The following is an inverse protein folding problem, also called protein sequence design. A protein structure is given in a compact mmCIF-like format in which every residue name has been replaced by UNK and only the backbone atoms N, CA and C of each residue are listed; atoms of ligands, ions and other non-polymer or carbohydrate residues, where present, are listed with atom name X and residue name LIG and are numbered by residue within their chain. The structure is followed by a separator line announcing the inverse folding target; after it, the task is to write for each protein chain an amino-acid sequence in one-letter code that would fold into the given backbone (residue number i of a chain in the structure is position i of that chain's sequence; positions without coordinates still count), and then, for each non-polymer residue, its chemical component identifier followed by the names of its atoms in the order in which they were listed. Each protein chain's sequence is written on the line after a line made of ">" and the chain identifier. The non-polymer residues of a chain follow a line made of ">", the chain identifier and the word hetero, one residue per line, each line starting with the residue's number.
data_IF_011394767071
#
_entry.id   IF_011394767071
#
_cell.length_a   1.000
_cell.length_b   1.000
_cell.length_c   1.000
_cell.angle_alpha   90.00
_cell.angle_beta   90.00
_cell.angle_gamma   90.00
#
_symmetry.space_group_name_H-M   'P 1'
#
loop_
_entity.id
_entity.type
_entity.pdbx_description
1 polymer ?
#
# COMPACT_ATOMS: atom_id res chain seq x y z
N UNK A 1 -16.85 -1.09 -0.09
CA UNK A 1 -16.16 -0.47 -1.28
C UNK A 1 -16.96 0.21 -2.58
N UNK A 2 -18.24 -0.88 -2.85
CA UNK A 2 -19.16 -0.07 -4.10
C UNK A 2 -19.62 0.80 -3.05
N UNK A 3 -20.33 1.21 -2.49
CA UNK A 3 -21.67 2.50 -1.82
C UNK A 3 -20.33 3.77 -1.79
N UNK A 4 -18.86 3.53 -1.75
CA UNK A 4 -18.40 4.83 -1.67
C UNK A 4 -17.98 5.27 -2.89
N UNK A 5 -18.27 3.99 -3.93
CA UNK A 5 -17.39 4.58 -5.21
C UNK A 5 -19.23 5.20 -5.58
N UNK A 6 -20.73 4.77 -5.45
CA UNK A 6 -21.69 5.46 -6.19
C UNK A 6 -21.34 6.72 -5.55
N UNK A 7 -21.53 7.24 -3.82
CA UNK A 7 -21.55 8.47 -3.65
C UNK A 7 -20.86 9.09 -4.19
N UNK A 8 -19.59 8.83 -4.72
CA UNK A 8 -18.54 10.05 -5.72
C UNK A 8 -19.23 10.01 -7.11
N UNK A 9 -19.39 9.19 -7.41
CA UNK A 9 -20.06 9.09 -8.76
C UNK A 9 -21.29 10.25 -8.62
N UNK A 10 -21.98 10.32 -7.69
CA UNK A 10 -23.09 10.91 -7.86
C UNK A 10 -22.52 12.52 -7.62
N UNK A 11 -21.88 12.66 -7.04
CA UNK A 11 -21.02 14.18 -6.64
C UNK A 11 -20.68 14.51 -7.69
N UNK A 12 -19.72 13.52 -8.75
CA UNK A 12 -18.74 14.06 -9.25
C UNK A 12 -18.52 12.94 -10.39
N UNK A 13 -19.51 12.56 -11.06
CA UNK A 13 -19.76 11.71 -12.37
C UNK A 13 -18.29 11.39 -13.37
N UNK A 14 -17.58 12.21 -13.59
CA UNK A 14 -16.66 12.54 -14.35
C UNK A 14 -15.22 12.01 -14.11
N UNK A 15 -14.98 12.18 -12.80
CA UNK A 15 -13.49 11.69 -11.70
C UNK A 15 -13.83 10.05 -11.77
N UNK A 16 -12.44 10.08 -12.63
CA UNK A 16 -11.94 8.36 -12.51
C UNK A 16 -11.53 7.98 -10.92
N UNK A 17 -11.99 6.84 -10.34
CA UNK A 17 -12.34 6.21 -9.10
C UNK A 17 -10.89 5.07 -9.38
N UNK A 18 -9.77 4.89 -8.77
CA UNK A 18 -9.55 3.67 -8.41
C UNK A 18 -9.58 3.32 -6.91
N UNK A 19 -10.18 2.32 -6.79
CA UNK A 19 -10.24 1.04 -5.55
C UNK A 19 -9.33 -0.16 -5.44
N UNK A 20 -8.59 0.06 -4.53
CA UNK A 20 -7.38 -0.73 -3.62
C UNK A 20 -7.54 -1.17 -2.45
N UNK A 21 -7.74 -2.50 -2.38
CA UNK A 21 -7.36 -3.15 -0.92
C UNK A 21 -6.00 -3.52 -0.93
N UNK A 22 -5.53 -3.22 0.39
CA UNK A 22 -4.13 -3.88 0.69
C UNK A 22 -4.64 -4.36 1.79
N UNK A 23 -3.29 -5.68 1.72
CA UNK A 23 -3.42 -6.86 2.80
C UNK A 23 -2.18 -6.42 3.60
N UNK A 24 -2.02 -6.19 4.48
CA UNK A 24 -0.95 -5.52 5.08
C UNK A 24 -0.31 -6.58 6.15
N UNK A 25 -0.63 -8.04 6.31
CA UNK A 25 -0.42 -9.35 6.95
C UNK A 25 -0.83 -10.75 5.96
N UNK A 26 -0.01 -11.51 5.60
CA UNK A 26 -0.39 -12.72 4.78
C UNK A 26 -1.59 -13.23 5.84
N UNK A 27 -2.66 -13.56 5.02
CA UNK A 27 -3.77 -14.38 5.17
C UNK A 27 -4.27 -15.78 4.44
N UNK A 28 -4.61 -16.83 4.96
CA UNK A 28 -5.19 -17.77 4.36
C UNK A 28 -6.28 -17.89 3.78
N UNK A 29 -7.08 -16.77 4.06
CA UNK A 29 -8.50 -16.38 3.49
C UNK A 29 -8.59 -16.28 2.01
N UNK A 30 -9.50 -17.42 1.77
CA UNK A 30 -9.61 -17.31 0.41
C UNK A 30 -10.15 -15.71 -0.36
N UNK A 31 -10.36 -15.00 0.38
CA UNK A 31 -10.75 -13.08 0.12
C UNK A 31 -9.91 -12.83 -0.18
N UNK A 32 -8.44 -12.60 -0.03
CA UNK A 32 -7.29 -12.30 -0.04
C UNK A 32 -7.05 -12.54 -1.87
N UNK A 33 -7.68 -13.18 -2.40
CA UNK A 33 -7.62 -13.60 -3.82
C UNK A 33 -8.27 -12.96 -4.76
N UNK A 34 -9.96 -12.42 -4.13
CA UNK A 34 -11.04 -11.86 -4.41
C UNK A 34 -10.50 -10.23 -4.88
N UNK A 35 -10.62 -9.88 -6.10
CA UNK A 35 -10.83 -8.63 -6.40
C UNK A 35 -12.48 -8.08 -6.98
N UNK A 36 -13.00 -8.79 -7.05
CA UNK A 36 -14.78 -8.30 -7.63
C UNK A 36 -15.08 -9.08 -6.83
N UNK A 37 -16.45 -8.02 -6.56
CA UNK A 37 -17.72 -7.84 -5.14
C UNK A 37 -18.91 -8.45 -6.44
N UNK A 38 -19.60 -9.68 -6.19
CA UNK A 38 -20.81 -9.83 -6.90
C UNK A 38 -22.00 -10.24 -6.02
N UNK A 39 -23.54 -9.32 -6.33
CA UNK A 39 -24.77 -9.58 -5.84
C UNK A 39 -25.12 -9.41 -7.40
N UNK A 40 -25.62 -11.07 -7.67
CA UNK A 40 -27.07 -10.55 -8.56
C UNK A 40 -26.14 -10.52 -9.98
N UNK A 41 -26.71 -9.36 -10.46
CA UNK A 41 -26.01 -8.74 -11.98
C UNK A 41 -25.39 -7.76 -11.38
N UNK A 42 -24.93 -7.17 -10.08
CA UNK A 42 -24.46 -5.74 -9.34
C UNK A 42 -22.45 -7.22 -9.77
N UNK A 43 -21.40 -6.21 -10.62
CA UNK A 43 -20.41 -6.49 -10.23
C UNK A 43 -19.42 -5.20 -9.80
N UNK A 44 -18.63 -5.29 -9.16
CA UNK A 44 -17.96 -4.28 -8.51
C UNK A 44 -16.18 -4.56 -8.79
N UNK A 45 -15.37 -4.48 -9.61
CA UNK A 45 -14.11 -4.96 -9.37
C UNK A 45 -13.56 -3.65 -9.24
N UNK A 46 -12.24 -4.03 -8.30
CA UNK A 46 -11.08 -3.19 -7.53
C UNK A 46 -9.90 -4.06 -7.50
N UNK A 47 -9.13 -3.30 -7.24
CA UNK A 47 -7.16 -3.72 -7.13
C UNK A 47 -7.40 -4.74 -5.97
N UNK A 48 -6.18 -5.39 -5.77
CA UNK A 48 -5.74 -6.00 -4.60
C UNK A 48 -4.46 -6.03 -4.41
N UNK A 49 -3.50 -5.64 -3.22
CA UNK A 49 -2.41 -5.38 -3.01
C UNK A 49 -1.94 -6.21 -2.04
N UNK A 50 -1.48 -7.34 -1.98
CA UNK A 50 -0.79 -8.53 -1.24
C UNK A 50 0.74 -7.88 -0.49
N UNK A 51 0.66 -7.40 0.72
CA UNK A 51 2.39 -6.96 0.61
C UNK A 51 3.49 -8.18 0.66
N UNK A 52 3.37 -8.95 1.31
CA UNK A 52 3.83 -10.04 0.98
C UNK A 52 4.54 -10.77 -0.01
N UNK A 53 4.10 -10.22 -1.38
CA UNK A 53 4.08 -10.72 -2.60
C UNK A 53 4.73 -9.55 -3.14
N UNK A 54 4.50 -8.47 -2.36
CA UNK A 54 5.56 -7.71 -3.27
C UNK A 54 7.03 -7.41 -3.23
N UNK A 55 7.77 -6.94 -4.31
CA UNK A 55 9.07 -6.96 -3.98
C UNK A 55 9.71 -6.22 -3.26
N UNK A 56 10.55 -6.50 -2.37
CA UNK A 56 11.24 -5.53 -0.91
C UNK A 56 11.86 -4.15 -1.23
N UNK A 57 12.58 -4.17 -2.33
CA UNK A 57 13.85 -3.24 -3.15
C UNK A 57 12.46 -1.68 -3.35
N UNK A 58 11.14 -1.99 -4.17
CA UNK A 58 10.53 -0.99 -4.40
C UNK A 58 9.85 0.31 -3.23
N UNK A 59 10.05 -0.68 -1.59
CA UNK A 59 9.22 0.04 -0.85
C UNK A 59 10.91 1.25 -0.81
N UNK A 60 11.62 1.03 -0.65
CA UNK A 60 12.77 2.25 -0.39
C UNK A 60 12.44 3.39 -1.31
N UNK A 61 12.39 3.52 -2.78
CA UNK A 61 12.01 4.37 -3.39
C UNK A 61 11.45 5.61 -2.90
N UNK A 62 10.52 5.14 -2.12
CA UNK A 62 9.35 6.09 -1.65
C UNK A 62 9.56 6.30 -0.11
N UNK A 63 9.86 7.40 0.75
CA UNK A 63 9.88 7.46 2.13
C UNK A 63 8.23 7.33 2.76
N UNK A 64 7.59 7.18 1.80
CA UNK A 64 6.09 6.69 2.59
C UNK A 64 6.00 5.30 2.34
N UNK A 65 6.71 4.30 2.40
CA UNK A 65 6.52 3.20 1.77
C UNK A 65 7.51 2.54 2.91
N UNK A 66 8.85 3.02 3.60
CA UNK A 66 9.62 2.48 3.78
C UNK A 66 8.73 1.88 5.20
N UNK A 67 7.78 2.27 5.98
CA UNK A 67 7.37 1.49 7.31
C UNK A 67 6.90 -0.11 6.62
N UNK A 68 6.47 -0.02 5.68
CA UNK A 68 5.67 -1.15 5.12
C UNK A 68 6.38 -1.96 4.42
N UNK A 69 7.70 -1.77 4.16
CA UNK A 69 8.46 -2.88 3.45
C UNK A 69 9.70 -3.95 4.50
N UNK A 70 9.00 -3.77 5.62
CA UNK A 70 8.86 -5.43 6.70
C UNK A 70 7.58 -6.36 6.15
N UNK A 71 6.78 -6.01 5.98
CA UNK A 71 5.28 -6.86 5.21
C UNK A 71 5.57 -7.41 3.83
N UNK A 72 7.03 -6.84 3.04
CA UNK A 72 7.26 -7.36 1.89
C UNK A 72 7.73 -8.77 1.67
N UNK A 73 7.76 -8.97 0.64
CA UNK A 73 8.08 -10.46 0.39
C UNK A 73 9.65 -10.38 0.64
N UNK A 74 10.26 -10.88 1.74
CA UNK A 74 11.56 -10.88 2.42
C UNK A 74 11.55 -12.30 3.37
N UNK A 75 12.48 -13.09 2.88
CA UNK A 75 12.73 -13.99 4.43
C UNK A 75 13.51 -13.03 5.42
N UNK A 76 13.79 -12.49 5.71
CA UNK A 76 14.55 -11.78 6.52
C UNK A 76 14.09 -10.08 7.21
N UNK A 77 12.69 -10.53 7.88
CA UNK A 77 12.17 -9.03 8.37
C UNK A 77 13.09 -7.96 9.09
N UNK A 78 13.88 -8.87 10.00
CA UNK A 78 14.92 -8.09 10.94
C UNK A 78 15.35 -7.46 10.44
N UNK A 79 16.24 -7.71 9.24
CA UNK A 79 17.40 -7.30 8.59
C UNK A 79 16.57 -5.67 7.74
N UNK A 80 15.78 -6.36 7.36
CA UNK A 80 14.57 -5.21 6.40
C UNK A 80 14.74 -4.27 7.71
N UNK A 81 14.14 -4.48 8.50
CA UNK A 81 13.56 -3.11 9.67
C UNK A 81 14.94 -2.40 9.86
N UNK A 82 16.19 -3.18 9.76
CA UNK A 82 17.31 -2.48 10.32
C UNK A 82 17.67 -1.25 9.06
N UNK A 83 17.65 -2.06 7.91
CA UNK A 83 17.39 -1.07 7.13
C UNK A 83 16.79 -0.14 6.92
N UNK A 84 15.47 0.21 7.21
CA UNK A 84 14.33 1.30 7.37
C UNK A 84 14.86 2.21 8.11
N UNK A 85 15.37 1.58 9.67
CA UNK A 85 15.61 2.78 10.12
C UNK A 85 17.00 3.37 9.74
N UNK A 86 17.83 2.98 9.52
CA UNK A 86 18.60 3.52 8.74
C UNK A 86 18.46 4.58 7.37
N UNK A 87 17.86 4.30 7.02
CA UNK A 87 16.98 4.65 5.70
C UNK A 87 16.25 5.93 6.90
N UNK A 88 15.60 6.40 7.32
CA UNK A 88 15.07 7.26 8.18
C UNK A 88 15.58 8.44 8.93
N UNK A 89 17.04 7.38 9.56
CA UNK A 89 18.11 8.40 10.37
C UNK A 89 18.44 9.34 9.21
N UNK A 90 18.79 9.06 8.25
CA UNK A 90 19.53 9.38 7.30
C UNK A 90 18.92 10.55 6.74
N UNK A 91 17.02 10.41 6.36
CA UNK A 91 16.73 11.33 5.58
C UNK A 91 16.29 12.37 6.79
N UNK A 92 15.85 12.00 7.89
CA UNK A 92 16.22 12.91 8.97
C UNK A 92 17.28 13.94 9.18
N UNK A 93 18.06 13.13 9.26
CA UNK A 93 19.58 13.81 9.66
C UNK A 93 19.41 14.87 8.04
N UNK A 94 19.55 14.33 6.80
CA UNK A 94 19.53 15.29 5.69
C UNK A 94 18.37 16.30 5.98
N UNK A 95 17.32 16.47 6.73
CA UNK A 95 16.30 17.58 6.75
C UNK A 95 16.68 18.34 7.61
N UNK A 96 17.42 18.24 8.70
CA UNK A 96 18.16 19.27 9.76
C UNK A 96 19.15 19.62 9.34
N UNK A 97 20.18 19.36 8.26
CA UNK A 97 21.08 20.45 7.43
C UNK A 97 21.30 21.20 6.25
N UNK A 98 19.94 21.65 6.13
CA UNK A 98 19.14 22.60 5.09
C UNK A 98 18.81 23.86 5.70
N UNK A 99 19.37 24.61 6.55
CA UNK A 99 19.07 25.96 6.29
C UNK A 99 19.98 26.38 7.27
N UNK A 100 21.41 27.22 6.72
CA UNK A 100 22.05 28.48 7.33
C UNK A 100 21.20 29.84 6.74
N UNK A 101 21.03 30.79 7.38
CA UNK A 101 20.50 32.26 7.23
C UNK A 101 21.91 32.76 7.43
#
# INVERSE_FOLDING_TARGET
>A
MLDYRIRVYRRHPQKPMRQVVIYLRRSDSPLVQENTFRLGETFHSFQVIRLWEENTPQFFHQPGLLPFAVLSNTDDPEQVLSQVSRSLETKLNGFYFGSPI
#
